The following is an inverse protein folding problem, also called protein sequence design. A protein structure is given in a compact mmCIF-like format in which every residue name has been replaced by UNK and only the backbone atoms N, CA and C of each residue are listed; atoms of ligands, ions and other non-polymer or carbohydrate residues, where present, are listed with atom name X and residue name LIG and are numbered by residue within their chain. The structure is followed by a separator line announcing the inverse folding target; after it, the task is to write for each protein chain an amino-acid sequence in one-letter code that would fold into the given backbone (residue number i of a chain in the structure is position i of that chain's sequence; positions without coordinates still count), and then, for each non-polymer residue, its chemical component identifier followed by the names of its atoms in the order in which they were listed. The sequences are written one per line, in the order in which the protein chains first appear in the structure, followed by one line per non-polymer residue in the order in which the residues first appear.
data_IF_384659131878
#
_entry.id   IF_384659131878
#
_cell.length_a   1.000
_cell.length_b   1.000
_cell.length_c   1.000
_cell.angle_alpha   90.00
_cell.angle_beta   90.00
_cell.angle_gamma   90.00
#
_symmetry.space_group_name_H-M   'P 1'
#
loop_
_entity.id
_entity.type
_entity.pdbx_description
1 polymer ?
#
# COMPACT_ATOMS: atom_id res chain seq x y z
N UNK A 1 -7.02 -24.44 -12.46
CA UNK A 1 -6.55 -24.52 -11.09
C UNK A 1 -7.25 -24.73 -9.88
N UNK A 2 -7.61 -26.22 -9.54
CA UNK A 2 -8.45 -25.76 -7.53
C UNK A 2 -7.45 -25.31 -6.80
N UNK A 3 -7.60 -24.15 -6.39
CA UNK A 3 -7.20 -23.63 -5.07
C UNK A 3 -7.63 -24.57 -3.51
N UNK A 4 -6.82 -25.00 -2.89
CA UNK A 4 -7.22 -25.74 -1.56
C UNK A 4 -7.87 -24.74 -0.49
N UNK A 5 -7.92 -24.90 0.66
CA UNK A 5 -8.40 -24.52 1.20
C UNK A 5 -7.30 -23.73 2.35
N UNK A 6 -6.40 -24.49 2.05
CA UNK A 6 -5.29 -24.42 3.09
C UNK A 6 -4.53 -23.22 2.15
N UNK A 7 -4.52 -22.85 0.61
CA UNK A 7 -3.83 -21.91 0.54
C UNK A 7 -4.21 -20.63 0.68
N UNK A 8 -6.00 -20.66 0.60
CA UNK A 8 -6.92 -19.89 0.88
C UNK A 8 -6.31 -19.28 2.05
N UNK A 9 -6.32 -20.08 3.26
CA UNK A 9 -6.27 -19.47 5.02
C UNK A 9 -4.94 -18.68 4.82
N UNK A 10 -3.53 -19.44 4.19
CA UNK A 10 -2.26 -18.36 4.29
C UNK A 10 -2.53 -17.75 3.42
N UNK A 11 -3.18 -17.16 2.29
CA UNK A 11 -3.11 -15.94 2.01
C UNK A 11 -4.08 -14.89 2.17
N UNK A 12 -4.99 -15.08 3.15
CA UNK A 12 -5.32 -14.08 3.97
C UNK A 12 -4.66 -13.70 5.20
N UNK A 13 -3.88 -14.90 5.58
CA UNK A 13 -2.94 -14.42 6.64
C UNK A 13 -1.85 -13.45 6.18
N UNK A 14 -1.42 -13.71 4.72
CA UNK A 14 -0.51 -13.05 4.21
C UNK A 14 -0.84 -11.50 4.01
N UNK A 15 -2.07 -11.56 3.78
CA UNK A 15 -2.66 -10.07 3.98
C UNK A 15 -3.24 -9.16 4.45
N UNK A 16 -3.32 -10.16 5.70
CA UNK A 16 -3.48 -9.73 7.14
C UNK A 16 -2.24 -9.10 7.62
N UNK A 17 -0.80 -9.70 7.29
CA UNK A 17 0.07 -9.36 8.11
C UNK A 17 0.48 -7.98 7.26
N UNK A 18 0.41 -7.94 5.66
CA UNK A 18 0.46 -7.27 4.54
C UNK A 18 -0.36 -5.63 4.55
N UNK A 19 -1.78 -5.41 5.43
CA UNK A 19 -2.37 -4.30 5.95
C UNK A 19 -1.68 -4.11 6.93
N UNK A 20 -1.40 -4.59 8.06
CA UNK A 20 -0.47 -4.08 9.57
C UNK A 20 0.53 -3.46 9.01
N UNK A 21 1.50 -3.76 8.04
CA UNK A 21 2.80 -3.34 7.42
C UNK A 21 2.48 -1.94 6.49
N UNK A 22 1.43 -2.20 6.04
CA UNK A 22 1.04 -0.83 5.12
C UNK A 22 0.10 0.35 6.63
N UNK A 23 -0.55 -0.52 7.36
CA UNK A 23 -0.92 1.32 8.23
C UNK A 23 0.04 1.52 9.02
N UNK A 24 1.27 0.97 9.53
CA UNK A 24 2.20 1.97 10.45
C UNK A 24 3.28 2.39 9.64
N UNK A 25 3.52 2.55 8.60
CA UNK A 25 4.17 3.93 8.12
C UNK A 25 2.86 5.00 7.51
N UNK A 26 1.95 4.37 7.08
CA UNK A 26 0.93 5.42 6.91
C UNK A 26 0.08 6.28 7.85
N UNK A 27 0.02 5.65 9.15
CA UNK A 27 -0.38 6.54 10.26
C UNK A 27 1.01 7.48 10.32
N UNK A 28 2.03 7.42 10.21
CA UNK A 28 3.13 8.26 10.22
C UNK A 28 2.65 9.34 9.53
N UNK A 29 2.71 9.02 8.30
CA UNK A 29 2.48 10.41 7.23
C UNK A 29 1.05 10.96 7.63
N UNK A 30 -0.06 10.16 7.55
CA UNK A 30 -1.07 11.00 8.68
C UNK A 30 -0.67 12.16 9.77
N UNK A 31 0.06 11.47 10.19
CA UNK A 31 0.40 12.24 11.19
C UNK A 31 1.06 13.59 11.33
N UNK A 32 2.02 13.42 9.81
CA UNK A 32 2.97 14.62 9.34
C UNK A 32 1.92 15.93 8.95
N UNK A 33 1.17 14.72 8.03
CA UNK A 33 0.01 15.94 7.29
C UNK A 33 -0.64 17.00 8.23
N UNK A 34 -1.37 16.48 8.80
CA UNK A 34 -1.88 16.95 9.92
C UNK A 34 -1.12 18.15 10.65
N UNK A 35 0.32 17.73 10.98
CA UNK A 35 0.66 18.56 11.96
C UNK A 35 1.52 19.91 10.54
N UNK A 36 1.94 19.54 9.87
CA UNK A 36 2.71 20.37 7.93
C UNK A 36 1.86 20.96 7.83
N UNK A 37 0.30 20.60 7.39
CA UNK A 37 -0.58 21.08 6.21
C UNK A 37 -1.35 21.57 7.07
N UNK A 38 -1.53 21.31 8.21
CA UNK A 38 -2.71 21.69 8.93
C UNK A 38 -4.36 21.55 8.60
N UNK A 39 -4.42 20.06 7.80
CA UNK A 39 -6.01 19.56 7.68
C UNK A 39 -6.36 19.28 8.49
N UNK A 40 -7.77 19.43 8.95
CA UNK A 40 -8.67 19.35 9.71
C UNK A 40 -9.46 18.05 9.60
N UNK A 41 -8.93 16.90 9.95
CA UNK A 41 -9.66 15.85 9.78
C UNK A 41 -10.54 14.79 10.41
N UNK A 42 -11.78 15.21 10.43
CA UNK A 42 -13.21 14.44 10.71
C UNK A 42 -12.88 12.86 11.18
N UNK A 43 -13.85 12.59 12.22
CA UNK A 43 -13.49 11.44 12.40
C UNK A 43 -13.94 10.47 11.35
N UNK A 44 -15.08 10.61 11.06
CA UNK A 44 -15.27 10.08 9.99
C UNK A 44 -14.31 10.12 8.41
N UNK A 45 -13.40 11.64 7.83
CA UNK A 45 -12.46 11.11 7.39
C UNK A 45 -11.73 10.19 7.18
N UNK A 46 -11.08 10.28 8.46
CA UNK A 46 -10.06 9.29 9.58
C UNK A 46 -10.29 7.96 9.63
N UNK A 47 -11.59 7.57 9.73
CA UNK A 47 -12.24 6.47 9.34
C UNK A 47 -11.79 5.50 7.83
N UNK A 48 -12.25 6.39 6.62
CA UNK A 48 -12.37 5.99 5.35
C UNK A 48 -11.06 6.37 5.07
N UNK A 49 -9.63 7.00 5.54
CA UNK A 49 -8.39 7.03 5.28
C UNK A 49 -7.86 5.60 5.96
N UNK A 50 -8.06 5.44 7.06
CA UNK A 50 -7.10 4.39 7.45
C UNK A 50 -7.60 2.95 7.12
N UNK A 51 -9.08 2.89 6.38
CA UNK A 51 -9.90 1.80 5.98
C UNK A 51 -9.51 1.40 4.47
N UNK A 52 -9.30 2.58 3.86
CA UNK A 52 -8.93 2.20 2.80
C UNK A 52 -7.28 1.82 2.14
N UNK A 53 -6.65 2.44 3.94
CA UNK A 53 -4.62 2.02 3.78
C UNK A 53 -4.73 0.68 4.36
N UNK A 54 -5.94 -0.04 5.16
CA UNK A 54 -5.62 -1.33 5.72
C UNK A 54 -6.06 -2.38 4.05
N UNK A 55 -7.00 -1.73 3.22
CA UNK A 55 -7.92 -2.60 2.24
C UNK A 55 -6.53 -2.74 1.35
N UNK A 56 -6.37 -1.93 0.90
CA UNK A 56 -5.43 -1.72 -0.16
C UNK A 56 -3.70 -2.58 0.28
N UNK A 57 -3.31 -2.54 1.99
CA UNK A 57 -2.27 -3.22 2.19
C UNK A 57 -2.83 -4.62 2.01
N UNK A 58 -3.62 -4.94 2.53
CA UNK A 58 -4.42 -6.37 2.15
C UNK A 58 -4.33 -7.41 0.58
N UNK A 59 -4.75 -5.94 0.10
CA UNK A 59 -5.12 -6.89 -1.13
C UNK A 59 -3.62 -7.13 -1.99
N UNK A 60 -2.26 -5.71 -1.16
CA UNK A 60 -1.32 -6.10 -1.85
C UNK A 60 -0.53 -7.10 -1.53
N UNK A 61 -0.91 -7.87 -0.03
CA UNK A 61 -0.12 -8.51 0.47
C UNK A 61 -0.70 -10.34 -0.30
N UNK A 62 -2.05 -10.13 -0.68
CA UNK A 62 -2.48 -11.26 -1.10
C UNK A 62 -1.99 -11.27 -2.81
N UNK A 63 -2.21 -10.26 -2.95
CA UNK A 63 -1.78 -10.47 -4.41
C UNK A 63 0.31 -10.49 -4.87
N UNK A 64 1.00 -9.97 -4.20
CA UNK A 64 2.36 -10.36 -3.84
C UNK A 64 2.59 -11.40 -4.01
N UNK A 65 2.07 -12.37 -2.81
CA UNK A 65 2.26 -13.55 -2.58
C UNK A 65 2.51 -14.39 -3.87
N UNK A 66 1.24 -14.26 -4.91
CA UNK A 66 0.67 -14.31 -5.89
C UNK A 66 1.59 -14.74 -7.06
N UNK A 67 2.45 -13.44 -7.09
CA UNK A 67 2.89 -13.08 -8.09
C UNK A 67 4.54 -13.49 -7.74
N UNK A 68 4.92 -13.57 -6.76
CA UNK A 68 6.17 -14.02 -6.47
C UNK A 68 6.26 -15.85 -6.07
N UNK A 69 5.20 -16.33 -5.99
CA UNK A 69 4.95 -17.90 -5.46
C UNK A 69 6.18 -18.49 -6.19
N UNK A 70 5.85 -18.44 -7.78
CA UNK A 70 7.00 -19.13 -8.58
C UNK A 70 8.15 -18.70 -9.45
N UNK A 71 8.50 -17.10 -9.63
CA UNK A 71 9.16 -16.54 -9.87
C UNK A 71 10.13 -15.66 -9.11
N UNK A 72 11.64 -15.81 -8.89
CA UNK A 72 12.55 -14.87 -8.58
C UNK A 72 12.45 -13.39 -8.60
N UNK A 73 12.39 -13.13 -9.78
CA UNK A 73 12.76 -12.02 -11.03
C UNK A 73 12.61 -10.69 -10.30
N UNK A 74 13.61 -10.31 -9.61
CA UNK A 74 13.57 -9.36 -9.23
C UNK A 74 12.51 -7.76 -9.31
N UNK A 75 12.56 -8.01 -10.90
CA UNK A 75 11.68 -6.77 -11.75
C UNK A 75 10.34 -6.90 -11.57
N UNK A 76 9.77 -8.26 -11.34
CA UNK A 76 8.19 -8.42 -11.19
C UNK A 76 7.92 -8.20 -9.61
N UNK A 77 8.77 -8.46 -8.62
CA UNK A 77 8.75 -7.61 -7.35
C UNK A 77 8.88 -6.03 -7.39
N UNK A 78 9.58 -5.51 -8.21
CA UNK A 78 9.68 -4.15 -7.92
C UNK A 78 8.57 -3.84 -8.84
N UNK A 79 7.72 -4.49 -9.72
CA UNK A 79 6.90 -4.08 -10.80
C UNK A 79 5.70 -3.72 -10.01
N UNK A 80 5.35 -4.70 -9.47
CA UNK A 80 4.57 -4.75 -8.22
C UNK A 80 3.87 -3.80 -7.01
N UNK A 81 5.28 -3.65 -6.43
CA UNK A 81 4.83 -2.16 -5.47
C UNK A 81 4.87 -0.91 -6.60
N UNK A 82 5.44 -0.64 -7.60
CA UNK A 82 5.33 0.13 -8.50
C UNK A 82 3.81 0.54 -8.81
N UNK A 83 3.12 -0.73 -9.20
CA UNK A 83 2.15 -0.85 -9.82
C UNK A 83 1.02 -0.34 -8.96
N UNK A 84 1.09 -0.89 -7.63
CA UNK A 84 0.39 -0.81 -6.25
C UNK A 84 -0.01 0.83 -6.36
N UNK A 85 1.38 1.36 -6.17
CA UNK A 85 2.15 2.66 -5.22
C UNK A 85 1.35 3.45 -6.42
N UNK A 86 2.06 3.98 -7.78
CA UNK A 86 1.24 4.70 -9.08
C UNK A 86 -0.37 4.70 -8.66
N UNK A 87 -1.02 4.00 -9.08
CA UNK A 87 -2.37 3.86 -8.68
C UNK A 87 -2.89 4.07 -7.80
N UNK A 88 -2.07 3.65 -6.63
CA UNK A 88 -2.76 4.96 -5.03
C UNK A 88 -2.04 6.53 -5.84
N UNK A 89 -1.13 6.09 -5.82
CA UNK A 89 -0.42 7.68 -6.31
C UNK A 89 -1.01 8.81 -6.37
N UNK A 90 -1.25 8.02 -7.67
CA UNK A 90 -1.94 8.94 -9.24
C UNK A 90 -3.21 10.04 -8.80
N UNK A 91 -4.37 9.42 -7.83
CA UNK A 91 -5.61 10.25 -7.46
C UNK A 91 -5.30 11.23 -7.31
N UNK A 92 -4.77 11.91 -6.89
CA UNK A 92 -4.54 13.69 -6.61
C UNK A 92 -4.62 13.78 -8.14
N UNK A 93 -4.42 13.60 -9.17
CA UNK A 93 -4.20 14.09 -10.85
C UNK A 93 -5.52 13.78 -10.95
N UNK A 94 -6.68 12.66 -10.89
CA UNK A 94 -7.87 12.78 -10.99
C UNK A 94 -8.85 14.20 -10.97
N UNK A 95 -7.95 14.87 -9.32
CA UNK A 95 -8.95 15.16 -8.69
C UNK A 95 -8.47 16.93 -8.88
N UNK A 96 -7.49 17.01 -9.32
CA UNK A 96 -7.12 18.10 -9.66
C UNK A 96 -7.21 19.29 -10.90
N UNK A 97 -7.10 20.65 -10.74
CA UNK A 97 -7.36 21.10 -11.68
C UNK A 97 -6.17 22.07 -12.28
N UNK A 98 -5.46 22.20 -11.73
CA UNK A 98 -4.23 22.73 -11.55
C UNK A 98 -3.29 21.91 -11.26
N UNK A 99 -2.48 21.25 -12.56
CA UNK A 99 -1.36 20.23 -12.20
C UNK A 99 -0.08 21.04 -11.78
N UNK A 100 0.33 21.82 -12.05
CA UNK A 100 1.62 22.30 -12.24
C UNK A 100 1.75 23.39 -10.48
N UNK A 101 0.35 23.59 -9.85
CA UNK A 101 0.72 24.51 -8.59
C UNK A 101 0.09 23.04 -7.58
N UNK A 102 -0.33 21.70 -7.87
CA UNK A 102 -0.45 20.50 -7.12
C UNK A 102 0.94 19.74 -7.16
N UNK A 103 1.58 19.23 -7.96
CA UNK A 103 2.84 19.06 -8.23
C UNK A 103 3.35 18.34 -7.18
N UNK A 104 3.98 19.10 -6.09
CA UNK A 104 4.14 18.94 -4.98
C UNK A 104 3.52 17.92 -4.21
N UNK A 105 2.15 18.16 -4.04
CA UNK A 105 1.34 17.53 -3.25
C UNK A 105 1.37 15.86 -4.14
N UNK A 106 1.19 15.60 -5.13
CA UNK A 106 1.66 14.41 -5.89
C UNK A 106 2.41 14.02 -5.80
N UNK A 107 4.00 14.75 -5.57
CA UNK A 107 4.80 14.11 -5.32
C UNK A 107 5.27 13.51 -3.79
N UNK A 108 3.84 14.40 -2.84
CA UNK A 108 4.43 13.59 -1.66
C UNK A 108 3.25 12.85 -1.58
N UNK A 109 2.15 12.80 -2.01
CA UNK A 109 1.14 11.47 -1.78
C UNK A 109 1.73 10.15 -2.57
N UNK A 110 2.72 10.46 -3.87
CA UNK A 110 3.28 9.39 -4.89
C UNK A 110 4.16 8.52 -3.91
N UNK A 111 5.15 9.23 -3.51
CA UNK A 111 6.51 8.70 -2.30
C UNK A 111 5.99 8.29 -0.74
N UNK A 112 4.37 9.08 -0.54
CA UNK A 112 4.07 8.15 0.92
C UNK A 112 3.72 6.86 0.19
N UNK A 113 3.20 6.36 -1.40
CA UNK A 113 2.55 5.43 -1.55
C UNK A 113 3.65 3.98 -1.95
N UNK A 114 4.22 5.01 -1.96
CA UNK A 114 5.68 4.17 -2.57
C UNK A 114 6.16 3.55 -1.46
N UNK A 115 6.52 4.53 -0.57
CA UNK A 115 7.28 3.93 0.84
C UNK A 115 6.08 2.86 1.75
N UNK A 116 5.17 3.31 1.66
CA UNK A 116 4.31 2.05 2.40
C UNK A 116 4.21 0.46 1.42
N UNK A 117 3.89 0.92 0.02
CA UNK A 117 3.75 -0.56 -0.33
C UNK A 117 5.27 -1.80 -0.42
N UNK A 118 6.34 -0.30 -0.19
CA UNK A 118 7.79 -0.83 -0.09
C UNK A 118 8.29 -1.53 1.30
N UNK A 119 7.28 -0.51 2.05
CA UNK A 119 7.56 -1.32 3.77
C UNK A 119 6.60 -2.82 3.67
N UNK A 120 5.38 -3.02 2.94
CA UNK A 120 4.89 -3.71 2.90
C UNK A 120 5.83 -5.23 2.27
N UNK A 121 6.81 -4.69 1.45
CA UNK A 121 7.40 -5.72 0.35
C UNK A 121 8.02 -6.13 1.56
N UNK A 122 8.82 -5.52 1.46
CA UNK A 122 10.16 -6.19 2.89
C UNK A 122 10.07 -6.53 3.86
N UNK A 123 8.91 -6.24 4.95
CA UNK A 123 8.22 -6.96 5.96
C UNK A 123 7.48 -8.34 5.41
N UNK A 124 7.09 -8.71 4.25
CA UNK A 124 6.96 -9.99 3.61
C UNK A 124 8.01 -10.85 3.45
N UNK A 125 9.23 -10.58 2.39
CA UNK A 125 10.17 -11.01 2.66
C UNK A 125 10.97 -11.45 4.06
N UNK A 126 11.02 -10.59 4.58
CA UNK A 126 11.72 -10.94 5.53
C UNK A 126 11.03 -12.12 6.77
N UNK A 127 9.98 -12.13 6.63
CA UNK A 127 8.94 -12.96 7.32
C UNK A 127 9.61 -14.54 6.50
N UNK A 128 9.83 -14.69 5.33
CA UNK A 128 10.04 -15.62 4.65
C UNK A 128 8.20 -16.45 4.26
N UNK A 129 7.27 -15.28 4.62
CA UNK A 129 6.33 -16.30 4.57
C UNK A 129 6.21 -16.76 3.47
N UNK A 130 6.11 -18.19 3.85
CA UNK A 130 5.72 -19.54 2.65
C UNK A 130 5.94 -19.38 1.34
N UNK A 131 7.12 -19.61 1.07
CA UNK A 131 7.19 -20.19 -0.33
C UNK A 131 6.69 -21.78 -0.22
#
# INVERSE_FOLDING_TARGET
MQITLKERIESIQVGSISALAFLVPYLLFLTVDRLFLGESITLIGAFVKISGAIISGFLFGVTYRYVVRNDDNPHLKDGTVAAFALVRGLVPLQLSTDLLADAWRLSLFLGESFICFLCCRLLLELTKLRQ
#
